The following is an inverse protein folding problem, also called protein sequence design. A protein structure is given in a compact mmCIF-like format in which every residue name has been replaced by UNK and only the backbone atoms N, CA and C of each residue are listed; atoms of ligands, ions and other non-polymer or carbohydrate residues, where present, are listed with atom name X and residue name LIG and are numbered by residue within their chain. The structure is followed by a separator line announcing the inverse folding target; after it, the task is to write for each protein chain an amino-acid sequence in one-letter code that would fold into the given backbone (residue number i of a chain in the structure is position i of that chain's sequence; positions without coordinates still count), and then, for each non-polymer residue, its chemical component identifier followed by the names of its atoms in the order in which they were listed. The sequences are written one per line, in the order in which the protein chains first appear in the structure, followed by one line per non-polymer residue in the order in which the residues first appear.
data_IF_081142952130
#
_entry.id   IF_081142952130
#
_cell.length_a   1.000
_cell.length_b   1.000
_cell.length_c   1.000
_cell.angle_alpha   90.00
_cell.angle_beta   90.00
_cell.angle_gamma   90.00
#
_symmetry.space_group_name_H-M   'P 1'
#
loop_
_entity.id
_entity.type
_entity.pdbx_description
1 polymer ?
#
# COMPACT_ATOMS: atom_id res chain seq x y z
N UNK A 1 0.88 -0.24 20.07
CA UNK A 1 1.34 0.04 18.92
C UNK A 1 3.25 0.82 19.41
N UNK A 2 3.33 0.63 20.45
CA UNK A 2 4.88 0.87 21.19
C UNK A 2 5.88 -0.40 21.24
N UNK A 3 5.50 -1.52 20.61
CA UNK A 3 6.47 -2.91 21.56
C UNK A 3 7.15 -3.07 19.96
N UNK A 4 6.89 -2.57 18.80
CA UNK A 4 8.18 -2.71 17.81
C UNK A 4 8.68 -1.72 16.68
N UNK A 5 8.21 -0.11 17.44
CA UNK A 5 9.68 0.93 17.47
C UNK A 5 10.61 1.10 17.69
N UNK A 6 11.48 1.10 16.91
CA UNK A 6 13.09 0.62 16.75
C UNK A 6 13.78 -0.52 17.60
N UNK A 7 12.78 -1.60 17.43
CA UNK A 7 13.03 -2.99 17.89
C UNK A 7 12.96 -4.09 16.41
N UNK A 8 12.88 -3.67 15.51
CA UNK A 8 12.79 -4.05 14.14
C UNK A 8 12.14 -3.84 12.90
N UNK A 9 12.55 -4.15 11.86
CA UNK A 9 12.13 -3.21 10.41
C UNK A 9 10.43 -3.86 10.10
N UNK A 10 9.60 -2.88 9.63
CA UNK A 10 8.48 -3.10 9.25
C UNK A 10 8.33 -2.71 7.70
N UNK A 11 7.49 -3.66 6.91
CA UNK A 11 7.17 -3.55 5.36
C UNK A 11 5.80 -3.41 5.74
N UNK A 12 5.19 -2.24 5.25
CA UNK A 12 3.86 -2.23 5.17
C UNK A 12 3.49 -1.90 3.14
N UNK A 13 1.98 -2.05 2.98
CA UNK A 13 1.78 -1.97 1.74
C UNK A 13 0.34 -1.42 1.78
N UNK A 14 0.62 -0.83 1.52
CA UNK A 14 -0.84 0.64 1.00
C UNK A 14 -1.77 0.80 0.34
N UNK A 15 -2.71 0.43 -0.49
CA UNK A 15 -3.41 0.87 -1.44
C UNK A 15 -4.51 2.30 -1.29
N UNK A 16 -4.00 3.48 -0.41
CA UNK A 16 -4.67 4.63 0.62
C UNK A 16 -3.72 5.31 0.71
N UNK A 17 -3.25 6.33 0.40
CA UNK A 17 -2.68 7.63 0.61
C UNK A 17 -2.57 8.03 1.92
N UNK A 18 -1.70 8.64 2.69
CA UNK A 18 -1.73 8.79 3.84
C UNK A 18 -2.95 10.08 4.49
N UNK A 19 -3.23 11.07 3.60
CA UNK A 19 -4.28 11.44 3.71
C UNK A 19 -5.87 10.94 3.85
N UNK A 20 -5.51 9.46 3.48
CA UNK A 20 -7.39 9.16 3.63
C UNK A 20 -7.09 7.89 5.45
N UNK A 21 -5.91 8.09 5.72
CA UNK A 21 -5.75 6.92 6.67
C UNK A 21 -6.85 7.74 7.94
N UNK A 22 -7.07 8.79 7.92
CA UNK A 22 -8.17 9.37 9.21
C UNK A 22 -9.35 8.55 8.95
N UNK A 23 -9.72 8.28 7.79
CA UNK A 23 -11.35 7.92 7.45
C UNK A 23 -11.19 6.49 7.98
N UNK A 24 -9.49 5.29 8.02
CA UNK A 24 -9.53 3.83 8.37
C UNK A 24 -9.50 3.86 9.79
N UNK A 25 -8.69 4.80 10.76
CA UNK A 25 -8.36 4.72 11.73
C UNK A 25 -9.76 5.39 12.87
N UNK A 26 -10.23 5.85 12.38
CA UNK A 26 -11.04 7.12 12.99
C UNK A 26 -10.88 7.92 14.09
N UNK A 27 -9.83 8.44 14.13
CA UNK A 27 -9.25 9.23 14.69
C UNK A 27 -7.95 9.92 13.87
N UNK A 28 -8.36 11.42 13.59
CA UNK A 28 -7.00 12.21 12.86
C UNK A 28 -5.79 12.29 14.00
N UNK A 29 -5.81 12.47 14.92
CA UNK A 29 -4.44 12.77 16.14
C UNK A 29 -3.94 11.52 16.48
N UNK A 30 -4.43 10.46 16.51
CA UNK A 30 -3.85 9.27 16.35
C UNK A 30 -3.18 8.92 14.94
N UNK A 31 -3.89 9.20 14.18
CA UNK A 31 -3.56 8.65 12.90
C UNK A 31 -2.38 9.37 12.37
N UNK A 32 -2.40 10.74 12.43
CA UNK A 32 -0.87 11.67 12.70
C UNK A 32 -0.09 11.04 13.36
N UNK A 33 0.04 10.74 14.51
CA UNK A 33 1.25 10.19 15.64
C UNK A 33 1.59 8.99 15.28
N UNK A 34 0.76 8.11 14.53
CA UNK A 34 1.01 6.50 13.83
C UNK A 34 2.17 6.74 12.43
N UNK A 35 1.33 7.90 11.59
CA UNK A 35 2.00 8.39 10.44
C UNK A 35 3.28 8.95 10.35
N UNK A 36 3.30 9.68 11.50
CA UNK A 36 4.87 10.26 11.95
C UNK A 36 5.86 8.92 12.50
N UNK A 37 5.57 8.20 12.82
CA UNK A 37 6.54 6.62 13.78
C UNK A 37 6.90 5.99 12.26
N UNK A 38 5.47 6.12 12.18
CA UNK A 38 5.80 4.67 10.63
C UNK A 38 6.81 5.62 9.94
N UNK A 39 6.93 6.94 9.35
CA UNK A 39 7.67 7.31 7.93
C UNK A 39 9.10 7.78 9.11
N UNK A 40 9.33 7.95 10.01
CA UNK A 40 10.47 8.18 11.03
C UNK A 40 11.56 6.88 10.46
N UNK A 41 12.40 7.25 9.60
CA UNK A 41 13.55 6.36 8.94
C UNK A 41 12.74 5.33 8.61
N UNK A 42 12.15 5.51 7.54
CA UNK A 42 11.14 4.68 6.74
C UNK A 42 11.72 5.24 4.63
N UNK A 43 11.84 4.16 4.33
CA UNK A 43 12.14 4.45 2.76
C UNK A 43 10.56 4.11 1.97
N UNK A 44 9.63 5.51 1.67
CA UNK A 44 8.41 5.16 0.92
C UNK A 44 8.68 4.81 -1.10
N UNK A 45 8.44 3.96 -1.26
CA UNK A 45 8.23 3.25 -2.53
C UNK A 45 6.83 3.47 -3.33
N UNK A 46 6.63 4.66 -4.11
CA UNK A 46 5.43 4.82 -4.54
C UNK A 46 5.17 3.32 -6.17
N UNK A 47 4.39 3.32 -5.61
CA UNK A 47 3.67 1.95 -7.08
C UNK A 47 2.69 2.23 -8.14
N UNK A 48 2.80 3.44 -8.98
CA UNK A 48 2.32 3.63 -9.85
C UNK A 48 2.68 2.33 -11.31
N UNK A 49 2.95 1.54 -11.03
CA UNK A 49 2.68 0.60 -12.08
C UNK A 49 1.39 0.24 -12.46
N UNK A 50 1.14 -0.71 -13.77
CA UNK A 50 0.15 -1.52 -14.36
C UNK A 50 -0.14 -2.76 -13.08
N UNK A 51 -1.53 -2.67 -13.39
CA UNK A 51 -1.83 -3.69 -12.44
C UNK A 51 -1.39 -5.15 -13.02
N UNK A 52 -0.53 -5.83 -12.09
CA UNK A 52 -0.40 -7.46 -12.95
C UNK A 52 -1.84 -8.18 -13.17
N UNK A 53 -2.83 -8.41 -12.51
CA UNK A 53 -3.83 -8.61 -12.74
C UNK A 53 -4.66 -8.96 -13.53
N UNK A 54 -4.21 -7.13 -14.22
CA UNK A 54 -5.10 -6.68 -15.44
C UNK A 54 -4.46 -7.03 -16.71
N UNK A 55 -2.98 -7.11 -16.23
CA UNK A 55 -1.98 -7.43 -17.53
C UNK A 55 -1.89 -8.80 -17.61
N UNK A 56 -2.54 -9.93 -17.07
CA UNK A 56 -2.72 -11.24 -17.00
C UNK A 56 -3.84 -11.37 -17.34
N UNK A 57 -5.25 -10.61 -16.87
CA UNK A 57 -6.53 -10.62 -17.79
C UNK A 57 -6.64 -10.25 -18.91
N UNK A 58 -5.89 -9.35 -19.70
CA UNK A 58 -5.34 -9.11 -21.28
C UNK A 58 -4.85 -10.31 -22.04
N UNK A 59 -4.04 -10.62 -21.56
CA UNK A 59 -2.88 -11.51 -22.39
C UNK A 59 -3.73 -13.12 -22.27
N UNK A 60 -5.04 -13.40 -21.21
CA UNK A 60 -5.73 -14.31 -21.22
C UNK A 60 -6.60 -14.56 -22.19
N UNK A 61 -7.22 -12.90 -22.43
CA UNK A 61 -8.21 -13.08 -23.25
C UNK A 61 -7.69 -13.04 -25.00
N UNK A 62 -6.43 -12.16 -25.09
CA UNK A 62 -5.52 -12.23 -26.82
C UNK A 62 -5.82 -13.48 -26.96
N UNK A 63 -5.25 -14.72 -26.03
CA UNK A 63 -4.99 -16.20 -26.56
C UNK A 63 -6.23 -16.51 -26.34
N UNK A 64 -7.15 -16.31 -25.75
CA UNK A 64 -8.74 -17.12 -26.43
C UNK A 64 -9.09 -16.98 -27.62
N UNK A 65 -8.98 -15.21 -28.22
CA UNK A 65 -9.30 -14.38 -29.35
C UNK A 65 -8.53 -15.01 -30.21
N UNK A 66 -7.37 -15.62 -30.07
CA UNK A 66 -6.17 -16.25 -31.36
C UNK A 66 -7.02 -18.05 -31.47
N UNK A 67 -7.42 -18.43 -30.68
CA UNK A 67 -7.79 -20.07 -30.88
C UNK A 67 -9.13 -20.42 -31.31
N UNK A 68 -10.24 -19.09 -31.30
CA UNK A 68 -11.25 -18.84 -32.38
C UNK A 68 -11.39 -18.46 -34.13
#
# INVERSE_FOLDING_TARGET
CSTRHELGSIILTTNLDFDKWPDVFGDARMTEALIDRLTHRADIHVMNGESYRFRQTLELRKRVAKEN
#
